data_IF_822988925421
#
_entry.id   IF_822988925421
#
_cell.length_a   1.000
_cell.length_b   1.000
_cell.length_c   1.000
_cell.angle_alpha   90.00
_cell.angle_beta   90.00
_cell.angle_gamma   90.00
#
_symmetry.space_group_name_H-M   'P 1'
#
loop_
_entity.id
_entity.type
_entity.pdbx_description
1 polymer ?
#
# COMPACT_ATOMS: atom_id res chain seq x y z
N UNK A 1 -12.40 -1.38 -20.14
CA UNK A 1 -11.80 -3.10 -19.42
C UNK A 1 -10.97 -4.17 -19.34
N UNK A 2 -10.28 -4.43 -18.29
CA UNK A 2 -9.37 -5.17 -18.00
C UNK A 2 -9.91 -6.65 -18.38
N UNK A 3 -9.68 -7.59 -19.55
CA UNK A 3 -10.02 -9.00 -19.66
C UNK A 3 -9.16 -10.00 -19.71
N UNK A 4 -9.29 -10.90 -18.27
CA UNK A 4 -8.02 -11.52 -17.95
C UNK A 4 -8.69 -13.15 -18.46
N UNK A 5 -8.40 -13.39 -20.04
CA UNK A 5 -8.62 -14.77 -20.16
C UNK A 5 -7.78 -15.92 -20.50
N UNK A 6 -6.44 -15.55 -21.15
CA UNK A 6 -5.11 -16.30 -21.11
C UNK A 6 -3.98 -15.37 -20.44
N UNK A 7 -3.89 -15.98 -18.96
CA UNK A 7 -2.95 -15.48 -17.74
C UNK A 7 -1.77 -15.44 -18.43
N UNK A 8 -0.97 -16.83 -19.07
CA UNK A 8 0.14 -17.05 -19.41
C UNK A 8 0.25 -16.54 -20.79
N UNK A 9 1.27 -15.58 -21.47
CA UNK A 9 0.74 -14.79 -23.17
C UNK A 9 2.55 -15.17 -23.61
N UNK A 10 3.71 -15.61 -22.58
CA UNK A 10 5.13 -15.91 -22.92
C UNK A 10 5.96 -14.95 -23.43
N UNK A 11 4.84 -13.80 -23.88
CA UNK A 11 5.77 -12.25 -24.48
C UNK A 11 6.58 -11.82 -23.38
N UNK A 12 6.84 -12.34 -21.60
CA UNK A 12 7.61 -11.51 -20.79
C UNK A 12 9.17 -12.56 -20.78
N UNK A 13 8.76 -13.77 -21.43
CA UNK A 13 10.05 -14.88 -21.61
C UNK A 13 11.37 -14.25 -21.49
N UNK A 14 11.69 -13.39 -22.22
CA UNK A 14 12.65 -12.40 -22.43
C UNK A 14 13.32 -11.53 -21.31
N UNK A 15 12.45 -11.57 -20.30
CA UNK A 15 12.38 -10.45 -19.12
C UNK A 15 11.89 -9.15 -19.40
N UNK A 16 11.14 -8.63 -20.44
CA UNK A 16 10.71 -7.51 -20.46
C UNK A 16 9.42 -7.38 -20.08
N UNK A 17 8.60 -6.62 -19.93
CA UNK A 17 7.02 -6.25 -19.88
C UNK A 17 6.28 -4.98 -20.37
N UNK A 18 5.11 -5.11 -20.59
CA UNK A 18 4.58 -3.35 -21.07
C UNK A 18 3.79 -2.70 -19.71
N UNK A 19 3.82 -1.59 -19.91
CA UNK A 19 3.74 -0.55 -19.09
C UNK A 19 2.19 -0.18 -19.38
N UNK A 20 1.44 0.70 -18.31
CA UNK A 20 -0.41 1.34 -18.80
C UNK A 20 -0.15 1.82 -19.96
N UNK A 21 0.48 2.13 -20.56
CA UNK A 21 0.48 3.15 -21.75
C UNK A 21 1.24 1.89 -23.03
N UNK A 22 1.59 0.71 -22.71
CA UNK A 22 2.05 -0.28 -23.77
C UNK A 22 3.53 0.10 -24.10
N UNK A 23 4.34 0.90 -23.42
CA UNK A 23 6.03 0.57 -23.49
C UNK A 23 6.34 -0.38 -22.81
N UNK A 24 7.10 -0.59 -23.67
CA UNK A 24 7.64 -2.37 -23.23
C UNK A 24 9.33 -2.08 -22.30
N UNK A 25 9.60 -2.16 -20.90
CA UNK A 25 10.99 -2.07 -20.42
C UNK A 25 10.89 -3.67 -19.60
N UNK A 26 12.31 -3.50 -18.56
CA UNK A 26 12.77 -4.78 -18.52
C UNK A 26 11.99 -5.00 -17.06
N UNK A 27 11.92 -5.99 -16.88
CA UNK A 27 10.99 -6.70 -15.45
C UNK A 27 11.59 -6.10 -13.86
N UNK A 28 13.13 -5.83 -14.11
CA UNK A 28 13.88 -5.09 -12.93
C UNK A 28 13.71 -3.47 -13.28
N UNK A 29 13.10 -3.21 -13.85
CA UNK A 29 12.71 -1.70 -14.11
C UNK A 29 12.47 -0.66 -12.90
N UNK A 30 12.56 0.39 -12.57
CA UNK A 30 12.14 0.86 -11.37
C UNK A 30 10.85 1.05 -10.74
N UNK A 31 9.99 1.47 -12.47
CA UNK A 31 8.71 1.39 -12.28
C UNK A 31 7.95 0.44 -11.60
N UNK A 32 8.17 -1.04 -12.66
CA UNK A 32 7.72 -2.21 -12.88
C UNK A 32 8.02 -2.89 -10.67
N UNK A 33 9.34 -2.22 -10.54
CA UNK A 33 9.39 -2.83 -9.42
C UNK A 33 8.10 -1.85 -8.42
N UNK A 34 7.99 -0.78 -8.48
CA UNK A 34 7.42 0.38 -7.37
C UNK A 34 5.67 -0.28 -7.51
N UNK A 35 5.09 -0.76 -8.67
CA UNK A 35 3.81 -0.57 -8.92
C UNK A 35 3.60 -2.76 -8.69
N UNK A 36 4.65 -3.06 -8.75
CA UNK A 36 4.75 -5.10 -8.15
C UNK A 36 5.02 -4.87 -6.99
N UNK A 37 5.70 -4.23 -5.85
CA UNK A 37 5.29 -4.06 -4.92
C UNK A 37 4.37 -2.86 -3.96
N UNK A 38 3.53 -2.92 -4.69
CA UNK A 38 2.08 -2.17 -4.66
C UNK A 38 1.12 -3.62 -4.54
N UNK A 39 1.28 -4.77 -5.79
CA UNK A 39 0.49 -5.56 -5.73
C UNK A 39 0.87 -6.66 -4.46
N UNK A 40 2.37 -6.92 -4.32
CA UNK A 40 2.88 -7.40 -2.65
C UNK A 40 2.09 -7.03 -1.59
N UNK A 41 2.06 -5.63 -1.71
CA UNK A 41 1.27 -5.32 -0.47
C UNK A 41 -0.32 -5.42 -0.42
N UNK A 42 -0.93 -5.38 -1.66
CA UNK A 42 -2.31 -5.69 -1.99
C UNK A 42 -2.62 -7.41 -1.35
N UNK A 43 -1.87 -8.15 -1.96
CA UNK A 43 -1.82 -9.30 -1.14
C UNK A 43 -1.49 -9.48 0.04
N UNK A 44 -0.68 -8.89 0.81
CA UNK A 44 -0.72 -8.99 2.08
C UNK A 44 -1.23 -8.73 3.09
N UNK A 45 -2.47 -7.16 2.15
CA UNK A 45 -3.05 -6.67 3.09
C UNK A 45 -4.71 -8.11 3.17
N UNK A 46 -4.49 -8.94 1.91
CA UNK A 46 -5.41 -10.01 1.36
C UNK A 46 -5.21 -11.09 2.48
N UNK A 47 -3.78 -11.07 3.34
CA UNK A 47 -3.60 -12.14 4.47
C UNK A 47 -4.23 -11.26 5.51
N UNK A 48 -4.16 -10.11 5.59
CA UNK A 48 -4.69 -9.37 7.26
C UNK A 48 -6.32 -9.74 7.01
N UNK A 49 -6.78 -9.50 5.91
CA UNK A 49 -8.46 -10.27 6.08
C UNK A 49 -8.81 -11.55 6.33
N UNK A 50 -8.08 -12.39 6.49
CA UNK A 50 -8.39 -13.76 6.91
C UNK A 50 -8.96 -13.56 8.40
N UNK A 51 -8.53 -12.19 9.11
CA UNK A 51 -8.54 -12.75 10.50
C UNK A 51 -9.14 -10.83 10.64
N UNK A 52 -9.82 -9.90 10.21
CA UNK A 52 -10.69 -9.78 9.98
C UNK A 52 -12.10 -9.50 9.89
N UNK A 53 -13.26 -8.74 10.50
CA UNK A 53 -14.35 -8.86 10.76
C UNK A 53 -15.18 -7.49 10.61
N UNK A 54 -16.33 -7.22 10.20
CA UNK A 54 -17.22 -5.70 10.15
C UNK A 54 -16.26 -5.05 10.00
N UNK A 55 -16.13 -3.82 10.08
CA UNK A 55 -15.88 -2.71 9.83
C UNK A 55 -14.16 -2.57 9.31
N UNK A 56 -12.96 -3.06 9.90
CA UNK A 56 -11.99 -3.51 9.51
C UNK A 56 -11.62 -4.42 8.33
N UNK A 57 -12.62 -5.19 7.87
CA UNK A 57 -12.78 -5.98 6.88
C UNK A 57 -12.74 -5.10 5.66
N UNK A 58 -14.28 -4.13 6.22
CA UNK A 58 -14.45 -3.82 4.99
C UNK A 58 -13.53 -2.16 4.79
N UNK A 59 -12.83 -1.30 5.47
CA UNK A 59 -11.72 -0.74 5.31
C UNK A 59 -10.30 -1.37 4.47
N UNK A 60 -10.27 -2.49 5.15
CA UNK A 60 -9.22 -3.27 4.44
C UNK A 60 -9.68 -3.43 2.69
N UNK A 61 -11.09 -4.00 2.84
CA UNK A 61 -11.24 -3.84 1.19
C UNK A 61 -11.08 -3.11 0.67
N UNK A 62 -11.22 -1.80 1.03
CA UNK A 62 -11.58 -0.31 0.34
C UNK A 62 -10.10 0.09 -0.10
N UNK A 63 -9.12 -0.61 1.31
CA UNK A 63 -7.57 -0.45 0.63
C UNK A 63 -7.66 -1.41 -0.07
N UNK A 64 -7.68 -2.57 -0.29
CA UNK A 64 -7.41 -3.13 -1.99
C UNK A 64 -7.56 -2.99 -3.05
N UNK A 65 -8.89 -2.53 -3.04
CA UNK A 65 -9.06 -1.28 -3.99
C UNK A 65 -8.48 0.05 -4.28
N UNK A 66 -7.68 0.48 -3.65
CA UNK A 66 -7.08 1.95 -3.56
C UNK A 66 -5.83 1.25 -4.31
N UNK A 67 -5.50 0.01 -3.70
CA UNK A 67 -3.72 -0.44 -4.45
C UNK A 67 -3.96 -0.48 -5.30
N UNK A 68 -5.16 -0.74 -6.12
CA UNK A 68 -5.53 -1.41 -7.51
C UNK A 68 -5.06 -0.24 -8.15
N UNK A 69 -6.58 1.27 -8.13
CA UNK A 69 -5.75 2.16 -8.38
C UNK A 69 -4.35 2.91 -8.12
N UNK A 70 -4.10 2.54 -7.13
CA UNK A 70 -2.12 2.90 -7.14
C UNK A 70 -1.14 2.04 -8.21
N UNK A 71 -1.91 1.03 -8.02
CA UNK A 71 -0.77 0.24 -8.82
C UNK A 71 -0.85 0.81 -10.50
N UNK A 72 -2.28 0.88 -11.25
CA UNK A 72 -2.37 1.62 -12.10
C UNK A 72 -2.14 3.21 -12.91
N UNK A 73 -2.40 3.95 -11.29
CA UNK A 73 -1.32 5.17 -11.25
C UNK A 73 0.37 4.97 -11.79
N UNK A 74 1.01 4.08 -10.96
CA UNK A 74 2.20 3.97 -11.03
C UNK A 74 2.31 3.21 -12.45
N UNK A 75 1.72 2.40 -12.81
CA UNK A 75 1.86 1.65 -14.12
C UNK A 75 1.76 2.28 -15.68
N UNK A 76 1.12 3.47 -14.89
CA UNK A 76 0.89 4.43 -16.18
C UNK A 76 2.13 5.86 -16.39
N UNK A 77 3.22 5.53 -17.28
CA UNK A 77 4.26 6.93 -17.23
C UNK A 77 3.56 8.18 -17.41
N UNK A 78 3.95 9.46 -17.33
CA UNK A 78 3.79 10.46 -17.73
C UNK A 78 2.57 11.06 -17.62
N UNK A 79 2.13 11.31 -16.30
CA UNK A 79 0.85 12.10 -15.45
C UNK A 79 0.81 13.26 -16.08
N UNK A 80 1.92 13.83 -16.47
CA UNK A 80 1.55 15.00 -17.00
C UNK A 80 0.94 15.62 -18.56
N UNK A 81 0.88 14.27 -19.25
CA UNK A 81 0.35 14.19 -20.86
C UNK A 81 -1.25 13.51 -20.27
N UNK A 82 -1.85 13.44 -18.90
CA UNK A 82 -3.24 12.23 -19.09
C UNK A 82 -4.37 13.52 -19.91
N UNK A 83 -4.08 14.81 -20.10
CA UNK A 83 -4.99 15.32 -21.21
C UNK A 83 -4.56 15.19 -22.39
N UNK A 84 -3.87 14.63 -22.96
CA UNK A 84 -3.63 13.80 -24.19
C UNK A 84 -4.73 12.25 -24.52
N UNK A 85 -4.72 11.57 -22.83
CA UNK A 85 -5.42 10.69 -23.34
C UNK A 85 -5.93 10.08 -24.02
N UNK A 86 -6.59 8.80 -24.53
CA UNK A 86 -8.37 8.96 -25.33
C UNK A 86 -9.40 8.61 -23.83
N UNK A 87 -8.93 7.96 -23.24
CA UNK A 87 -9.41 7.90 -21.79
C UNK A 87 -8.67 8.58 -20.24
N UNK A 88 -9.35 9.79 -19.65
CA UNK A 88 -9.06 9.66 -18.40
C UNK A 88 -8.38 8.86 -17.96
N UNK A 89 -7.34 8.49 -17.54
CA UNK A 89 -6.17 7.77 -16.90
C UNK A 89 -6.67 8.00 -14.74
N UNK A 90 -6.74 6.95 -14.44
CA UNK A 90 -7.07 6.38 -13.11
C UNK A 90 -5.72 6.57 -12.09
N UNK A 91 -5.75 7.82 -11.62
CA UNK A 91 -4.81 8.35 -10.60
C UNK A 91 -5.46 8.36 -8.90
N UNK A 92 -4.64 8.08 -8.28
CA UNK A 92 -5.07 8.54 -6.74
C UNK A 92 -5.18 9.80 -6.69
N UNK A 93 -6.01 9.94 -5.79
CA UNK A 93 -6.35 11.61 -5.24
C UNK A 93 -6.21 11.78 -3.84
N UNK A 94 -6.72 13.09 -3.56
CA UNK A 94 -5.84 14.07 -2.77
C UNK A 94 -7.07 13.27 -1.62
N UNK A 95 -8.43 12.84 -1.88
CA UNK A 95 -9.49 12.35 -1.54
C UNK A 95 -9.11 11.23 -0.62
N UNK A 96 -8.35 10.32 -1.23
CA UNK A 96 -8.07 8.74 -0.91
C UNK A 96 -7.12 8.95 0.39
N UNK A 97 -6.38 9.92 0.37
CA UNK A 97 -5.35 10.60 0.69
C UNK A 97 -6.08 10.78 2.56
N UNK A 98 -6.89 12.09 1.89
CA UNK A 98 -7.86 12.52 3.76
C UNK A 98 -9.15 11.41 4.37
N UNK A 99 -9.15 10.36 3.31
CA UNK A 99 -9.77 9.25 3.98
C UNK A 99 -8.92 8.67 4.94
N UNK A 100 -7.92 7.91 4.75
CA UNK A 100 -6.76 7.41 5.25
C UNK A 100 -6.85 8.13 6.71
N UNK A 101 -6.14 9.72 6.69
CA UNK A 101 -6.46 10.66 7.45
C UNK A 101 -7.43 9.97 8.65
N UNK A 102 -8.60 10.77 8.49
CA UNK A 102 -9.78 10.63 9.30
C UNK A 102 -10.50 9.53 9.76
N UNK A 103 -9.79 7.86 9.31
CA UNK A 103 -9.93 7.00 9.94
C UNK A 103 -8.49 6.72 10.84
N UNK A 104 -7.36 7.37 10.38
CA UNK A 104 -6.47 7.50 11.50
C UNK A 104 -6.86 8.07 12.96
N UNK A 105 -7.24 9.19 12.31
CA UNK A 105 -7.97 10.25 13.46
C UNK A 105 -9.43 9.54 14.63
N UNK A 106 -10.44 8.61 13.53
CA UNK A 106 -11.42 8.05 14.54
C UNK A 106 -10.72 6.71 15.63
N UNK A 107 -9.91 6.03 14.65
CA UNK A 107 -9.22 5.12 15.26
C UNK A 107 -8.47 5.35 17.16
N UNK A 108 -7.77 6.35 16.68
CA UNK A 108 -6.37 7.20 17.52
C UNK A 108 -7.41 7.69 18.75
N UNK A 109 -8.79 8.13 18.63
CA UNK A 109 -9.26 8.33 19.82
C UNK A 109 -10.07 7.40 20.75
N UNK A 110 -10.14 6.00 20.53
CA UNK A 110 -10.07 4.84 21.18
C UNK A 110 -9.01 4.49 21.82
N UNK A 111 -7.28 4.91 21.62
CA UNK A 111 -6.38 4.68 21.74
C UNK A 111 -5.68 5.59 23.22
N UNK A 112 -4.84 4.75 23.71
CA UNK A 112 -4.04 5.63 25.07
C UNK A 112 -2.30 5.42 24.38
N UNK A 113 -2.24 7.06 24.93
CA UNK A 113 -0.92 7.65 24.36
C UNK A 113 -0.15 6.63 24.61
N UNK A 114 0.73 6.51 23.30
CA UNK A 114 1.88 5.15 23.63
C UNK A 114 3.27 5.83 23.75
N UNK A 115 3.83 5.01 24.95
CA UNK A 115 4.81 5.73 25.42
C UNK A 115 6.26 4.83 24.81
N UNK A 116 6.38 3.98 24.43
CA UNK A 116 7.61 3.46 23.90
C UNK A 116 7.00 2.52 21.93
N UNK A 117 7.98 1.98 21.83
CA UNK A 117 7.67 1.68 20.33
C UNK A 117 6.89 0.03 20.62
N UNK A 118 6.33 -0.33 19.53
CA UNK A 118 5.56 -1.25 19.46
C UNK A 118 6.03 -2.53 19.26
N UNK A 119 6.54 -3.35 19.66
CA UNK A 119 6.54 -5.22 19.17
C UNK A 119 6.06 -5.61 18.11
N UNK A 120 6.13 -5.89 16.97
CA UNK A 120 5.19 -6.11 15.78
C UNK A 120 4.76 -6.99 16.50
N UNK A 121 3.43 -7.53 16.46
CA UNK A 121 2.85 -8.91 17.26
C UNK A 121 1.71 -8.77 18.00
N UNK A 122 1.48 -9.54 19.03
CA UNK A 122 0.15 -9.23 19.30
C UNK A 122 -1.42 -10.19 18.81
N UNK A 123 -2.50 -10.43 18.58
CA UNK A 123 -3.18 -10.89 17.56
C UNK A 123 -2.78 -11.23 16.09
N UNK A 124 -3.44 -12.58 15.77
CA UNK A 124 -2.79 -12.64 14.30
C UNK A 124 -3.54 -11.35 13.28
N UNK A 125 -4.91 -10.86 13.22
CA UNK A 125 -4.72 -9.28 12.68
C UNK A 125 -3.67 -8.45 13.37
N UNK A 126 -3.48 -8.05 14.16
CA UNK A 126 -2.63 -7.10 14.34
C UNK A 126 -0.97 -7.35 13.77
N UNK A 127 -0.51 -8.72 13.72
CA UNK A 127 0.41 -9.39 13.23
C UNK A 127 0.87 -8.88 11.61
N UNK A 128 -0.34 -9.49 11.30
CA UNK A 128 -0.57 -9.18 9.44
C UNK A 128 -0.53 -8.07 8.73
N UNK A 129 -1.70 -6.68 9.90
CA UNK A 129 -1.37 -5.05 9.90
C UNK A 129 -0.11 -4.48 10.05
N UNK A 130 0.85 -5.51 10.75
CA UNK A 130 2.14 -4.85 11.21
C UNK A 130 3.00 -5.26 9.67
N UNK A 131 2.96 -6.55 9.07
CA UNK A 131 3.19 -6.98 8.10
C UNK A 131 2.94 -5.80 6.66
N UNK A 132 1.73 -5.46 6.51
CA UNK A 132 1.16 -4.79 5.50
C UNK A 132 1.79 -3.04 5.90
N UNK A 133 1.98 -2.81 7.10
CA UNK A 133 2.70 -1.79 7.34
C UNK A 133 4.40 -1.42 6.56
N UNK A 134 5.00 -2.79 6.79
CA UNK A 134 6.49 -2.49 6.65
C UNK A 134 6.69 -2.81 4.89
N UNK A 135 5.49 -3.52 4.34
CA UNK A 135 5.16 -3.74 2.99
C UNK A 135 4.92 -2.51 2.26
N UNK A 136 3.89 -1.46 2.99
CA UNK A 136 3.92 -0.12 2.35
C UNK A 136 4.84 0.69 2.22
N UNK A 137 5.66 0.88 3.56
CA UNK A 137 7.09 1.58 3.72
C UNK A 137 7.83 1.07 2.36
N UNK A 138 8.11 -0.48 2.13
CA UNK A 138 8.81 -0.91 0.91
C UNK A 138 8.74 -0.22 -0.25
N UNK A 139 7.19 -0.04 -0.55
CA UNK A 139 6.38 0.39 -2.12
C UNK A 139 7.23 1.67 -2.00
N UNK A 140 6.41 2.50 -0.60
CA UNK A 140 7.00 3.87 -0.63
C UNK A 140 8.02 3.77 -1.33
N UNK A 141 9.53 3.38 -0.83
CA UNK A 141 10.58 3.92 -1.12
C UNK A 141 11.08 3.66 -2.66
N UNK A 142 10.52 2.58 -2.84
CA UNK A 142 10.57 2.49 -4.44
C UNK A 142 9.80 3.57 -5.49
N UNK A 143 8.69 3.93 -5.08
CA UNK A 143 7.99 4.93 -5.51
C UNK A 143 8.58 6.00 -5.31
N UNK A 144 9.49 6.79 -4.22
CA UNK A 144 9.87 7.38 -4.05
C UNK A 144 11.76 7.64 -5.13
N UNK A 145 12.25 6.32 -4.68
CA UNK A 145 13.11 6.03 -5.81
C UNK A 145 12.97 6.38 -7.17
N UNK A 146 11.89 6.20 -7.79
CA UNK A 146 11.19 5.66 -9.40
C UNK A 146 11.11 7.60 -9.32
N UNK A 147 10.37 8.24 -8.77
CA UNK A 147 10.17 9.55 -8.51
C UNK A 147 11.53 10.61 -9.15
N UNK A 148 12.76 9.93 -8.79
CA UNK A 148 14.28 10.74 -8.55
C UNK A 148 14.55 10.33 -10.25
N UNK A 149 13.84 9.79 -11.16
CA UNK A 149 14.11 9.64 -12.72
C UNK A 149 13.05 9.36 -13.38
N UNK A 150 11.82 9.49 -13.06
CA UNK A 150 10.47 9.57 -13.58
C UNK A 150 9.28 10.17 -13.39
N UNK A 151 8.56 10.75 -13.72
CA UNK A 151 7.34 11.27 -13.11
C UNK A 151 6.54 10.60 -12.43
N UNK A 152 6.07 10.75 -11.07
CA UNK A 152 5.18 10.16 -10.58
C UNK A 152 4.29 11.14 -9.85
N UNK A 153 2.79 11.06 -9.49
CA UNK A 153 1.84 11.35 -9.25
C UNK A 153 2.40 11.93 -7.88
N UNK A 154 2.30 12.92 -7.08
CA UNK A 154 2.62 13.25 -5.57
C UNK A 154 1.29 12.42 -4.69
N UNK A 155 0.38 12.65 -4.97
CA UNK A 155 -0.81 11.67 -3.99
C UNK A 155 -0.07 10.38 -4.48
N UNK A 156 0.78 9.66 -5.30
CA UNK A 156 0.66 7.90 -4.89
C UNK A 156 1.60 7.81 -3.67
N UNK A 157 2.75 8.97 -3.69
CA UNK A 157 3.41 8.93 -2.44
C UNK A 157 3.09 9.17 -1.27
N UNK A 158 2.24 10.66 -1.07
CA UNK A 158 1.31 10.27 0.49
C UNK A 158 0.56 9.34 0.36
N UNK A 159 -0.28 8.93 -0.60
CA UNK A 159 -1.10 7.58 -0.04
C UNK A 159 -0.04 6.29 0.79
N UNK A 160 0.60 6.04 -0.01
CA UNK A 160 1.49 4.95 0.78
C UNK A 160 2.31 5.36 1.75
N UNK A 161 2.46 6.76 2.42
CA UNK A 161 3.32 7.45 3.40
C UNK A 161 1.87 7.05 4.44
N UNK A 162 0.88 7.61 4.10
CA UNK A 162 -0.17 7.71 5.54
C UNK A 162 -1.01 6.22 5.58
N UNK A 163 -0.95 5.42 4.41
CA UNK A 163 -1.10 3.92 4.43
C UNK A 163 -0.17 3.35 5.54
N UNK A 164 1.02 3.59 5.77
CA UNK A 164 1.52 2.72 6.74
C UNK A 164 0.88 3.59 7.89
N UNK A 165 0.86 4.82 8.05
CA UNK A 165 0.75 4.97 9.33
C UNK A 165 -0.86 4.24 9.56
N UNK A 166 -2.07 3.93 8.73
CA UNK A 166 -3.02 3.68 8.71
C UNK A 166 -2.93 2.12 9.77
N UNK A 167 -2.18 1.57 9.03
CA UNK A 167 -1.75 0.02 9.27
C UNK A 167 -1.05 -0.22 10.42
N UNK A 168 -0.32 0.61 10.79
CA UNK A 168 0.33 0.76 12.29
C UNK A 168 -1.29 1.26 13.74
N UNK A 169 -1.89 2.48 12.92
CA UNK A 169 -2.63 2.57 13.99
C UNK A 169 -3.90 1.17 14.33
N UNK A 170 -4.18 1.05 13.08
CA UNK A 170 -5.31 -0.06 12.92
C UNK A 170 -4.85 -1.56 13.70
N UNK A 171 -3.10 -1.93 13.70
CA UNK A 171 -2.87 -2.89 14.42
C UNK A 171 -2.86 -2.90 15.52
N UNK A 172 -2.84 -1.91 16.23
CA UNK A 172 -3.34 -1.29 17.92
C UNK A 172 -4.45 -1.60 17.94
N UNK A 173 -5.61 -0.71 17.36
CA UNK A 173 -7.12 -1.42 17.47
C UNK A 173 -7.76 -2.97 17.45
N UNK A 174 -6.73 -3.40 16.38
CA UNK A 174 -6.75 -4.96 16.01
C UNK A 174 -5.98 -5.89 17.56
N UNK A 175 -5.56 -4.92 18.81
CA UNK A 175 -4.82 -5.47 19.51
C UNK A 175 -5.35 -5.18 21.06
N UNK A 176 -6.60 -5.54 20.84
CA UNK A 176 -7.45 -4.75 22.42
C UNK A 176 -7.13 -3.58 21.71
N UNK A 177 -7.24 -2.97 21.79
CA UNK A 177 -7.02 -1.16 21.54
C UNK A 177 -5.71 -0.73 22.07
N UNK A 178 -4.91 -1.68 21.69
CA UNK A 178 -3.53 -0.97 22.10
C UNK A 178 -3.45 -1.95 23.86
N UNK A 179 -3.81 -1.90 24.32
CA UNK A 179 -3.68 -2.34 25.72
C UNK A 179 -2.66 -3.82 25.70
N UNK A 180 -3.05 -4.85 25.07
CA UNK A 180 -2.09 -6.04 24.64
C UNK A 180 -0.94 -5.86 23.70
N UNK A 181 -0.71 -4.57 23.25
CA UNK A 181 0.65 -3.84 22.49
C UNK A 181 1.53 -4.58 23.80
N UNK A 182 3.01 -5.05 23.28
CA UNK A 182 4.27 -5.69 24.02
C UNK A 182 5.05 -4.27 23.50
N UNK A 183 5.57 -3.42 24.77
CA UNK A 183 6.60 -2.44 24.37
C UNK A 183 7.78 -2.81 24.39
N UNK A 184 8.84 -2.51 23.65
CA UNK A 184 10.13 -2.71 23.59
C UNK A 184 10.53 -1.99 24.67
N UNK A 185 11.49 -2.55 25.47
CA UNK A 185 12.15 -2.34 26.53
C UNK A 185 13.79 -2.15 25.96
N UNK A 186 14.40 -0.78 25.79
CA UNK A 186 15.52 -0.40 25.15
C UNK A 186 16.43 -1.21 25.54
N UNK A 187 17.74 -1.80 25.47
CA UNK A 187 18.58 -2.75 26.02
C UNK A 187 18.48 -3.63 26.96
N UNK A 188 17.14 -4.36 26.75
CA UNK A 188 16.66 -5.54 28.24
C UNK A 188 17.51 -6.44 27.95
N UNK A 189 18.39 -6.67 26.90
CA UNK A 189 18.89 -8.19 26.45
C UNK A 189 20.57 -7.64 26.82
N UNK A 190 20.97 -6.87 26.91
CA UNK A 190 22.56 -6.28 27.30
C UNK A 190 22.85 -5.95 28.54
#
# INVERSE_FOLDING_TARGET
MVVLNRIYTRTGDRGETALGDGTRVAKDDARVAAYGTVDELNATVGLARLHAAGDMDAALAAIQNDLFDLGADLCRPHPERDAEAEHPPLRVTQSQVDRLEREIDGMNDRLEPLRSFVLPGGTALAAHLHLCRTVARRAERLTIALSRSESVTAESIRYLNRLSDWFFVAARIANDDGRADVLWVPGANR
#
